data_IF_803742524199
#
_entry.id   IF_803742524199
#
_cell.length_a   1.000
_cell.length_b   1.000
_cell.length_c   1.000
_cell.angle_alpha   90.00
_cell.angle_beta   90.00
_cell.angle_gamma   90.00
#
_symmetry.space_group_name_H-M   'P 1'
#
loop_
_entity.id
_entity.type
_entity.pdbx_description
1 polymer ?
#
# COMPACT_ATOMS: atom_id res chain seq x y z
N UNK A 1 -1.10 -3.60 26.30
CA UNK A 1 -1.94 -2.34 26.65
C UNK A 1 -3.15 -2.34 25.40
N UNK A 2 -4.33 -1.25 25.50
CA UNK A 2 -4.95 -0.67 24.28
C UNK A 2 -4.65 0.29 23.29
N UNK A 3 -4.53 0.00 21.80
CA UNK A 3 -4.05 0.82 20.84
C UNK A 3 -4.89 2.55 21.54
N UNK A 4 -3.42 3.21 21.08
CA UNK A 4 -4.03 4.54 21.28
C UNK A 4 -4.39 5.25 20.10
N UNK A 5 -4.97 6.65 20.40
CA UNK A 5 -5.56 7.11 18.51
C UNK A 5 -4.21 7.54 18.07
N UNK A 6 -3.22 7.13 18.57
CA UNK A 6 -1.69 7.82 17.79
C UNK A 6 -1.56 6.40 16.51
N UNK A 7 -1.61 5.44 17.07
CA UNK A 7 -1.39 4.39 16.23
C UNK A 7 -2.50 3.68 14.92
N UNK A 8 -3.62 3.97 15.16
CA UNK A 8 -4.61 4.61 14.18
C UNK A 8 -4.15 5.86 12.97
N UNK A 9 -4.04 6.67 13.59
CA UNK A 9 -3.67 7.84 12.95
C UNK A 9 -2.44 7.54 12.13
N UNK A 10 -1.41 7.38 12.47
CA UNK A 10 -0.26 6.86 12.22
C UNK A 10 -0.35 5.67 10.45
N UNK A 11 -1.22 4.65 10.92
CA UNK A 11 -1.44 4.02 9.55
C UNK A 11 -2.83 5.27 8.78
N UNK A 12 -3.34 5.78 9.22
CA UNK A 12 -4.35 7.15 8.44
C UNK A 12 -3.49 7.81 7.70
N UNK A 13 -2.33 8.05 8.10
CA UNK A 13 -1.40 9.01 7.68
C UNK A 13 -1.00 8.59 6.45
N UNK A 14 -0.61 6.68 6.63
CA UNK A 14 0.43 6.08 5.52
C UNK A 14 -0.62 5.88 4.70
N UNK A 15 -1.93 6.21 4.78
CA UNK A 15 -2.80 6.06 4.01
C UNK A 15 -2.59 7.42 2.56
N UNK A 16 -2.70 8.29 3.26
CA UNK A 16 -2.94 9.27 2.83
C UNK A 16 -1.48 9.34 2.36
N UNK A 17 -0.31 9.55 2.65
CA UNK A 17 0.97 9.16 1.82
C UNK A 17 0.89 8.41 0.62
N UNK A 18 0.44 7.19 0.77
CA UNK A 18 0.03 6.35 -0.87
C UNK A 18 -0.85 6.61 -1.39
N UNK A 19 -1.69 7.25 -0.99
CA UNK A 19 -2.82 7.98 -2.31
C UNK A 19 -1.57 9.68 -3.08
N UNK A 20 -0.94 9.88 -2.71
CA UNK A 20 0.08 10.77 -3.27
C UNK A 20 0.61 10.36 -4.43
N UNK A 21 0.83 8.73 -4.97
CA UNK A 21 1.49 8.44 -5.95
C UNK A 21 0.56 7.92 -7.34
N UNK A 22 -0.54 8.41 -7.22
CA UNK A 22 -0.90 8.19 -8.42
C UNK A 22 -0.55 9.83 -9.12
N UNK A 23 -0.84 10.82 -8.70
CA UNK A 23 -0.80 11.94 -8.28
C UNK A 23 0.30 12.52 -9.05
N UNK A 24 2.33 11.52 -8.30
CA UNK A 24 2.84 11.66 -8.63
C UNK A 24 3.38 11.45 -9.99
N UNK A 25 3.02 10.15 -10.36
CA UNK A 25 2.97 9.30 -11.92
C UNK A 25 2.50 10.38 -12.80
N UNK A 26 1.15 10.42 -12.66
CA UNK A 26 0.63 11.36 -13.46
C UNK A 26 1.46 12.75 -14.14
N UNK A 27 1.77 13.56 -12.93
CA UNK A 27 3.23 14.60 -13.25
C UNK A 27 4.20 14.08 -14.05
N UNK A 28 4.84 12.86 -14.00
CA UNK A 28 5.98 12.56 -14.44
C UNK A 28 6.20 12.52 -15.87
N UNK A 29 7.60 11.66 -16.14
CA UNK A 29 7.49 11.53 -17.60
C UNK A 29 6.64 10.07 -18.04
N UNK A 30 5.83 11.02 -19.46
CA UNK A 30 4.69 9.99 -20.00
C UNK A 30 5.48 8.74 -20.57
N UNK A 31 4.91 7.79 -20.53
CA UNK A 31 6.04 6.49 -21.15
C UNK A 31 6.86 5.54 -20.16
N UNK A 32 6.93 6.92 -18.95
CA UNK A 32 7.81 5.62 -17.64
C UNK A 32 7.36 4.02 -17.72
N UNK A 33 8.12 3.12 -17.91
CA UNK A 33 7.79 2.18 -17.34
C UNK A 33 6.89 1.50 -16.08
N UNK A 34 6.29 1.73 -15.62
CA UNK A 34 5.82 0.42 -14.43
C UNK A 34 6.12 -0.21 -13.62
N UNK A 35 6.93 -1.34 -14.35
CA UNK A 35 8.09 -1.61 -13.51
C UNK A 35 9.17 -0.96 -12.62
N UNK A 36 9.71 -0.33 -13.39
CA UNK A 36 10.92 0.26 -13.06
C UNK A 36 10.59 1.57 -12.27
N UNK A 37 9.56 2.11 -12.50
CA UNK A 37 8.82 3.11 -11.25
C UNK A 37 8.74 2.10 -9.99
N UNK A 38 8.41 1.08 -10.12
CA UNK A 38 8.15 -0.35 -8.94
C UNK A 38 9.38 -0.10 -8.74
N UNK A 39 10.41 -0.50 -9.55
CA UNK A 39 11.62 -1.04 -8.73
C UNK A 39 12.60 0.06 -8.32
N UNK A 40 12.39 1.10 -8.93
CA UNK A 40 13.21 2.38 -8.44
C UNK A 40 12.14 2.81 -6.98
N UNK A 41 11.52 2.91 -7.00
CA UNK A 41 10.36 3.80 -5.63
C UNK A 41 11.18 2.83 -4.35
N UNK A 42 10.63 1.15 -5.05
CA UNK A 42 11.51 0.96 -3.98
C UNK A 42 12.87 0.26 -3.28
N UNK A 43 13.96 0.65 -4.17
CA UNK A 43 15.05 0.66 -4.10
C UNK A 43 15.59 1.94 -3.34
N UNK A 44 14.77 3.19 -3.86
CA UNK A 44 14.77 4.13 -3.05
C UNK A 44 14.24 4.42 -1.50
N UNK A 45 12.83 3.76 -1.92
CA UNK A 45 12.36 3.91 -0.03
C UNK A 45 13.39 2.72 1.04
N UNK A 46 13.88 1.61 0.22
CA UNK A 46 14.15 0.51 1.08
C UNK A 46 15.64 1.41 1.84
N UNK A 47 16.46 2.43 1.23
CA UNK A 47 17.55 3.19 1.18
C UNK A 47 17.26 4.15 2.42
N UNK A 48 16.09 5.23 2.15
CA UNK A 48 15.74 5.92 3.19
C UNK A 48 15.18 5.21 4.72
N UNK A 49 14.39 3.79 4.13
CA UNK A 49 13.70 3.24 5.57
C UNK A 49 15.25 3.13 6.46
N UNK A 50 16.56 2.34 5.35
CA UNK A 50 17.35 2.05 6.75
C UNK A 50 18.07 3.11 6.83
N UNK A 51 18.10 4.27 6.64
CA UNK A 51 18.36 5.51 7.31
C UNK A 51 17.55 5.79 8.00
N UNK A 52 15.88 5.63 8.38
CA UNK A 52 15.00 6.23 9.47
C UNK A 52 15.93 5.03 10.39
N UNK A 53 16.27 3.54 10.62
CA UNK A 53 16.36 2.70 11.05
C UNK A 53 17.70 2.81 12.19
N UNK A 54 19.06 3.70 10.82
CA UNK A 54 19.78 3.75 11.78
C UNK A 54 20.15 4.89 12.78
N UNK A 55 19.16 6.32 12.28
CA UNK A 55 18.51 7.31 13.28
C UNK A 55 17.80 6.89 14.24
N UNK A 56 17.31 6.42 14.21
CA UNK A 56 16.09 5.88 15.62
C UNK A 56 16.93 5.00 16.28
N UNK A 57 17.55 4.32 16.29
CA UNK A 57 18.52 3.03 16.97
C UNK A 57 17.46 2.35 17.38
N UNK A 58 16.51 1.83 16.77
CA UNK A 58 15.23 0.82 17.81
C UNK A 58 15.86 -0.51 17.59
N UNK A 59 16.32 -1.00 19.07
CA UNK A 59 16.34 -1.99 19.15
C UNK A 59 15.51 -3.34 19.14
N UNK A 60 15.92 -4.24 18.98
CA UNK A 60 14.68 -5.54 18.71
C UNK A 60 15.73 -7.05 18.50
N UNK A 61 15.13 -7.82 18.48
CA UNK A 61 15.28 -9.04 18.11
C UNK A 61 15.11 -8.99 16.59
N UNK A 62 16.57 -9.73 15.99
CA UNK A 62 16.88 -10.14 14.82
C UNK A 62 15.52 -10.90 13.89
N UNK A 63 14.73 -10.09 13.04
CA UNK A 63 14.08 -10.78 11.76
C UNK A 63 14.56 -12.22 11.41
N UNK A 64 13.27 -13.11 11.54
CA UNK A 64 13.68 -14.30 11.49
C UNK A 64 13.24 -14.61 9.49
N UNK A 65 14.39 -15.47 9.53
CA UNK A 65 14.25 -15.70 7.43
C UNK A 65 12.99 -15.52 6.98
N UNK A 66 11.96 -16.76 8.02
CA UNK A 66 10.64 -16.87 6.75
C UNK A 66 10.06 -15.54 6.82
N UNK A 67 9.79 -14.67 7.66
CA UNK A 67 9.31 -13.20 8.29
C UNK A 67 10.00 -12.11 6.71
N UNK A 68 11.33 -12.57 6.82
CA UNK A 68 11.77 -11.77 5.80
C UNK A 68 11.96 -11.87 4.24
N UNK A 69 11.63 -13.71 4.08
CA UNK A 69 11.53 -13.73 2.75
C UNK A 69 9.86 -13.70 2.45
N UNK A 70 8.70 -14.17 3.35
CA UNK A 70 7.75 -14.01 2.51
C UNK A 70 7.31 -12.20 2.52
N UNK A 71 7.24 -11.54 3.97
CA UNK A 71 7.62 -10.26 3.34
C UNK A 71 8.46 -9.22 1.89
N UNK A 72 8.84 -9.69 1.79
CA UNK A 72 9.72 -9.36 0.59
C UNK A 72 9.38 -9.43 -0.99
N UNK A 73 9.13 -10.94 -0.56
CA UNK A 73 8.26 -11.77 -1.82
C UNK A 73 7.23 -11.18 -1.90
N UNK A 74 6.30 -10.84 -1.18
CA UNK A 74 4.89 -10.14 -1.30
C UNK A 74 5.28 -8.81 -1.59
N UNK A 75 6.05 -8.12 -0.98
CA UNK A 75 6.34 -6.41 -1.68
C UNK A 75 6.57 -6.61 -2.89
N UNK A 76 7.75 -7.40 -3.57
CA UNK A 76 7.71 -7.69 -4.62
C UNK A 76 6.56 -8.13 -5.56
N UNK A 77 5.99 -8.97 -5.38
CA UNK A 77 4.81 -9.67 -6.18
C UNK A 77 3.70 -8.68 -6.39
N UNK A 78 3.29 -7.97 -5.24
CA UNK A 78 2.46 -6.88 -5.00
C UNK A 78 2.57 -5.98 -6.05
N UNK A 79 4.11 -5.50 -6.36
CA UNK A 79 3.98 -4.06 -7.66
C UNK A 79 3.97 -4.83 -9.21
N UNK A 80 4.82 -6.30 -9.13
CA UNK A 80 4.20 -6.97 -10.59
C UNK A 80 2.68 -7.22 -10.63
N UNK A 81 2.15 -7.78 -9.95
CA UNK A 81 0.85 -8.32 -9.88
C UNK A 81 -0.01 -6.95 -10.34
N UNK A 82 0.41 -5.93 -9.55
CA UNK A 82 -0.57 -4.78 -9.62
C UNK A 82 -0.54 -4.21 -10.69
N UNK A 83 0.73 -3.64 -11.33
CA UNK A 83 0.88 -3.12 -12.73
C UNK A 83 0.06 -3.94 -13.97
N UNK A 84 0.31 -5.48 -13.65
CA UNK A 84 -0.15 -6.19 -14.88
C UNK A 84 -1.49 -6.52 -14.62
N UNK A 85 -2.49 -6.17 -13.58
CA UNK A 85 -3.70 -5.80 -13.39
C UNK A 85 -3.95 -4.59 -14.15
N UNK A 86 -3.17 -3.68 -13.37
CA UNK A 86 -3.87 -2.59 -14.14
C UNK A 86 -3.65 -2.16 -15.99
N UNK A 87 -2.93 -2.81 -16.28
CA UNK A 87 -2.65 -2.82 -17.79
C UNK A 87 -3.58 -3.61 -18.54
N UNK A 88 -3.99 -4.75 -17.59
CA UNK A 88 -4.65 -6.06 -18.58
C UNK A 88 -6.23 -5.51 -18.19
N UNK A 89 -6.77 -4.89 -16.75
CA UNK A 89 -8.05 -4.37 -16.84
C UNK A 89 -8.52 -3.11 -16.84
N UNK A 90 -7.33 -1.87 -16.93
CA UNK A 90 -7.32 -0.80 -16.15
C UNK A 90 -7.21 -0.54 -15.29
N UNK A 91 -7.25 0.99 -14.91
CA UNK A 91 -6.80 1.49 -13.56
C UNK A 91 -8.22 1.13 -12.52
N UNK A 92 -9.25 1.27 -12.82
CA UNK A 92 -10.04 1.65 -11.85
C UNK A 92 -10.48 -0.19 -11.69
N UNK A 93 -10.72 -1.10 -12.63
CA UNK A 93 -11.15 -2.19 -11.62
C UNK A 93 -9.99 -2.68 -10.79
N UNK A 94 -8.24 -2.96 -11.70
CA UNK A 94 -7.46 -3.31 -11.66
C UNK A 94 -7.23 -2.80 -9.39
N UNK A 95 -7.46 -1.27 -9.78
CA UNK A 95 -6.74 -0.77 -8.66
C UNK A 95 -8.45 -1.25 -7.14
N UNK A 96 -9.68 -1.33 -7.67
CA UNK A 96 -10.69 -1.49 -7.15
C UNK A 96 -10.34 -3.21 -6.34
N UNK A 97 -10.25 -3.84 -7.25
CA UNK A 97 -10.36 -5.29 -7.14
C UNK A 97 -8.72 -5.52 -5.97
N UNK A 98 -7.73 -4.99 -6.03
CA UNK A 98 -6.26 -5.41 -5.62
C UNK A 98 -7.07 -4.97 -4.42
N UNK A 99 -7.09 -3.39 -3.95
CA UNK A 99 -7.22 -2.38 -2.59
C UNK A 99 -7.95 -2.99 -1.94
N UNK A 100 -9.64 -2.94 -2.67
CA UNK A 100 -10.68 -3.30 -2.36
C UNK A 100 -10.76 -4.82 -1.49
N UNK A 101 -10.13 -5.76 -2.11
CA UNK A 101 -9.94 -6.79 -1.80
C UNK A 101 -9.26 -7.30 -0.23
N UNK A 102 -8.01 -6.10 -0.30
CA UNK A 102 -6.60 -6.42 0.80
C UNK A 102 -7.07 -6.39 2.22
N UNK A 103 -8.16 -6.20 2.92
CA UNK A 103 -8.31 -5.65 3.83
C UNK A 103 -9.14 -7.97 4.28
N UNK A 104 -10.09 -8.00 3.29
CA UNK A 104 -10.45 -9.61 3.41
C UNK A 104 -9.45 -10.21 3.37
N UNK A 105 -8.63 -10.28 2.47
CA UNK A 105 -7.26 -11.65 2.13
C UNK A 105 -6.35 -11.50 3.48
N UNK A 106 -5.91 -9.84 4.21
CA UNK A 106 -5.20 -9.55 5.14
C UNK A 106 -6.08 -10.63 6.26
N UNK A 107 -7.35 -10.24 6.61
CA UNK A 107 -8.05 -10.95 7.83
C UNK A 107 -8.13 -12.37 8.15
N UNK A 108 -8.24 -12.66 6.95
CA UNK A 108 -7.90 -14.49 6.57
C UNK A 108 -6.49 -14.71 6.58
N UNK A 109 -6.02 -14.41 5.40
CA UNK A 109 -4.81 -14.50 6.19
C UNK A 109 -3.58 -14.66 7.39
N UNK A 110 -4.19 -13.51 8.18
CA UNK A 110 -4.18 -13.42 9.29
C UNK A 110 -4.57 -14.32 10.37
N UNK A 111 -5.96 -14.43 10.13
CA UNK A 111 -6.86 -15.43 10.88
C UNK A 111 -5.95 -17.38 10.95
N UNK A 112 -5.56 -17.02 9.47
CA UNK A 112 -4.91 -18.51 9.08
C UNK A 112 -3.58 -18.61 10.00
N UNK A 113 -2.49 -17.94 10.01
CA UNK A 113 -1.21 -17.88 10.23
C UNK A 113 -1.18 -17.41 11.38
N UNK A 114 -1.92 -16.17 12.16
CA UNK A 114 -1.62 -15.90 13.84
C UNK A 114 -2.67 -15.79 14.48
N UNK A 115 -3.66 -16.46 14.01
CA UNK A 115 -4.74 -16.51 14.70
C UNK A 115 -6.07 -15.32 15.30
N UNK A 116 -5.63 -14.06 14.48
CA UNK A 116 -5.49 -13.36 15.23
C UNK A 116 -7.12 -13.16 14.79
N UNK A 117 -8.24 -13.21 15.28
CA UNK A 117 -9.96 -13.23 15.13
C UNK A 117 -9.94 -11.12 14.57
N UNK A 118 -10.40 -10.63 13.35
CA UNK A 118 -10.72 -9.73 13.14
C UNK A 118 -11.98 -9.49 13.87
N UNK A 119 -12.44 -8.04 14.72
CA UNK A 119 -13.95 -7.50 15.40
C UNK A 119 -14.89 -7.38 14.45
N UNK A 120 -15.68 -7.74 15.10
CA UNK A 120 -17.41 -6.88 14.31
C UNK A 120 -17.26 -5.71 13.70
N UNK A 121 -16.50 -4.64 14.87
CA UNK A 121 -16.57 -3.55 14.06
C UNK A 121 -15.63 -3.05 12.82
N UNK A 122 -14.42 -4.16 12.55
CA UNK A 122 -14.26 -4.55 11.42
C UNK A 122 -14.21 -5.00 10.45
N UNK A 123 -15.52 -6.04 10.68
CA UNK A 123 -16.40 -6.24 9.65
C UNK A 123 -16.94 -5.16 8.77
N UNK A 124 -17.74 -4.98 9.46
CA UNK A 124 -18.85 -3.51 9.54
C UNK A 124 -18.13 -2.50 8.33
N UNK A 125 -16.90 -1.87 9.25
CA UNK A 125 -15.86 -0.58 8.52
C UNK A 125 -15.76 -1.15 7.68
N UNK A 126 -15.08 -2.56 7.27
CA UNK A 126 -14.54 -2.82 5.86
C UNK A 126 -15.58 -3.24 5.24
N UNK A 127 -16.54 -3.18 5.49
CA UNK A 127 -18.10 -3.52 4.18
C UNK A 127 -18.32 -1.49 3.74
N UNK A 128 -18.38 -1.35 4.71
CA UNK A 128 -18.64 0.64 4.44
C UNK A 128 -17.53 1.01 3.58
N UNK A 129 -16.30 0.59 3.80
CA UNK A 129 -15.02 1.60 3.01
C UNK A 129 -14.91 0.75 1.76
N UNK A 130 -15.13 -0.82 1.37
CA UNK A 130 -15.57 -1.54 0.44
C UNK A 130 -16.59 -0.50 -0.81
N UNK A 131 -17.80 -0.45 -0.19
CA UNK A 131 -18.61 0.10 -0.92
C UNK A 131 -18.34 1.80 -1.12
N UNK A 132 -17.45 2.08 -0.25
CA UNK A 132 -17.08 3.52 -0.78
C UNK A 132 -15.60 3.59 -2.24
N UNK A 133 -15.04 2.60 -2.18
CA UNK A 133 -14.16 2.33 -3.00
C UNK A 133 -15.13 2.05 -4.51
N UNK A 134 -16.26 1.42 -4.48
CA UNK A 134 -16.81 1.05 -5.02
C UNK A 134 -17.41 2.49 -6.36
N UNK A 135 -18.13 3.46 -5.52
CA UNK A 135 -18.45 4.58 -5.69
C UNK A 135 -16.95 5.41 -6.25
N UNK A 136 -16.16 5.51 -5.51
CA UNK A 136 -14.90 6.05 -6.47
C UNK A 136 -14.04 5.87 -7.53
N UNK A 137 -14.59 4.61 -7.46
CA UNK A 137 -13.77 3.20 -9.12
C UNK A 137 -14.93 3.02 -10.10
N UNK A 138 -16.27 3.70 -9.46
CA UNK A 138 -17.54 3.36 -10.24
C UNK A 138 -17.40 4.60 -11.33
N UNK A 139 -17.03 5.90 -10.39
CA UNK A 139 -17.36 7.01 -11.02
C UNK A 139 -16.67 6.61 -12.46
N UNK A 140 -15.59 6.62 -12.56
CA UNK A 140 -15.10 6.50 -13.68
C UNK A 140 -15.12 5.10 -14.86
N UNK A 141 -16.33 4.20 -14.56
CA UNK A 141 -16.91 3.46 -15.49
C UNK A 141 -15.77 2.56 -15.59
N UNK A 142 -16.78 1.27 -16.08
CA UNK A 142 -16.04 0.23 -15.85
C UNK A 142 -15.96 -0.63 -17.61
N UNK A 143 -15.07 0.01 -18.11
CA UNK A 143 -15.09 -0.52 -19.35
C UNK A 143 -13.96 -2.10 -19.31
N UNK A 144 -14.28 -2.76 -20.21
CA UNK A 144 -13.63 -3.96 -20.36
C UNK A 144 -13.04 -5.04 -19.12
N UNK A 145 -13.76 -6.00 -18.46
CA UNK A 145 -13.50 -6.58 -17.39
C UNK A 145 -12.28 -8.23 -17.99
N UNK A 146 -11.55 -7.97 -17.94
CA UNK A 146 -10.49 -9.10 -17.84
C UNK A 146 -10.34 -9.46 -17.09
N UNK A 147 -10.84 -11.18 -17.20
CA UNK A 147 -10.49 -12.00 -16.13
C UNK A 147 -9.36 -12.36 -15.52
N UNK A 148 -8.47 -12.55 -16.73
CA UNK A 148 -6.77 -12.62 -16.27
C UNK A 148 -6.48 -11.44 -15.16
N UNK A 149 -6.77 -10.30 -15.53
CA UNK A 149 -6.60 -9.12 -15.06
C UNK A 149 -6.58 -8.75 -13.66
N UNK A 150 -8.37 -9.29 -13.48
CA UNK A 150 -9.40 -9.30 -11.82
C UNK A 150 -8.34 -10.77 -10.90
N UNK A 151 -7.43 -11.69 -11.76
CA UNK A 151 -7.11 -12.67 -10.79
C UNK A 151 -5.18 -11.88 -10.43
N UNK A 152 -4.95 -11.51 -11.59
CA UNK A 152 -3.32 -10.59 -11.01
C UNK A 152 -4.06 -9.59 -10.30
N UNK A 153 -4.66 -8.68 -9.90
CA UNK A 153 -5.09 -7.56 -8.72
C UNK A 153 -5.53 -8.54 -7.97
N UNK A 154 -6.29 -9.65 -7.18
CA UNK A 154 -6.43 -10.56 -6.71
C UNK A 154 -5.11 -11.31 -6.04
N UNK A 155 -4.36 -11.48 -6.57
CA UNK A 155 -2.87 -11.69 -6.55
C UNK A 155 -2.17 -10.47 -5.70
N UNK A 156 -2.23 -9.13 -6.15
CA UNK A 156 -2.04 -8.44 -5.43
C UNK A 156 -1.95 -7.90 -4.16
N UNK A 157 -3.61 -8.00 -4.24
CA UNK A 157 -4.37 -8.06 -2.43
C UNK A 157 -3.55 -9.29 -1.63
N UNK A 158 -3.40 -10.07 -1.96
CA UNK A 158 -2.79 -11.41 -1.34
C UNK A 158 -1.01 -10.94 -1.11
N UNK A 159 -0.69 -10.04 -1.82
CA UNK A 159 1.00 -10.15 -1.96
C UNK A 159 1.09 -8.96 -1.25
N UNK A 160 -0.10 -7.99 -0.65
CA UNK A 160 0.09 -6.93 0.04
C UNK A 160 -0.15 -7.81 1.68
N UNK A 161 -1.08 -8.32 1.37
CA UNK A 161 -1.58 -9.06 2.72
C UNK A 161 -0.07 -10.41 3.61
N UNK A 162 0.21 -10.88 2.40
CA UNK A 162 1.54 -11.26 2.91
C UNK A 162 2.60 -10.63 3.36
N UNK A 163 2.82 -9.74 2.84
CA UNK A 163 3.85 -8.48 3.36
C UNK A 163 3.23 -8.01 5.10
N UNK A 164 2.10 -7.65 4.88
CA UNK A 164 1.37 -7.24 5.84
C UNK A 164 1.68 -8.31 7.18
N UNK A 165 1.13 -9.09 7.08
CA UNK A 165 0.99 -10.25 8.39
C UNK A 165 2.14 -10.71 8.42
N UNK A 166 3.83 -10.99 7.21
CA UNK A 166 4.73 -11.32 7.75
C UNK A 166 5.26 -10.30 8.54
N UNK A 167 5.02 -9.09 8.17
CA UNK A 167 5.97 -7.71 9.01
C UNK A 167 5.20 -8.06 10.22
N UNK A 168 3.76 -8.27 10.91
CA UNK A 168 3.14 -7.99 11.81
C UNK A 168 3.34 -9.18 13.17
N UNK A 169 3.82 -10.81 11.93
CA UNK A 169 4.46 -11.86 13.16
C UNK A 169 5.69 -11.48 13.28
N UNK A 170 6.69 -10.87 12.50
CA UNK A 170 8.20 -10.40 13.09
C UNK A 170 8.20 -9.25 13.86
N UNK A 171 7.55 -8.27 14.31
CA UNK A 171 7.25 -7.18 14.90
C UNK A 171 6.83 -8.10 16.38
N UNK A 172 5.47 -8.85 16.19
CA UNK A 172 5.07 -9.71 17.98
C UNK A 172 6.15 -10.81 18.11
N UNK A 173 6.97 -11.08 17.16
CA UNK A 173 8.75 -12.10 17.32
C UNK A 173 9.67 -11.17 18.10
N UNK A 174 8.99 -9.71 18.29
CA UNK A 174 9.92 -8.55 19.26
C UNK A 174 11.36 -8.20 17.93
N UNK A 175 11.04 -7.86 16.93
CA UNK A 175 12.20 -7.34 15.88
C UNK A 175 11.53 -5.90 15.90
N UNK A 176 11.91 -5.14 15.71
CA UNK A 176 11.43 -3.27 15.91
C UNK A 176 11.13 -2.97 14.28
N UNK A 177 9.88 -1.87 14.59
CA UNK A 177 8.73 -2.01 13.30
C UNK A 177 10.33 -1.29 12.38
N UNK A 178 11.12 -0.42 12.38
CA UNK A 178 12.27 0.01 11.55
C UNK A 178 13.14 -1.43 11.11
N UNK A 179 13.43 -1.99 11.76
CA UNK A 179 14.47 -3.06 11.28
C UNK A 179 13.10 -3.83 10.10
N UNK A 180 12.29 -4.02 10.43
CA UNK A 180 11.08 -5.06 9.83
C UNK A 180 10.99 -4.21 8.33
N UNK A 181 10.22 -2.76 8.18
CA UNK A 181 10.15 -2.44 6.89
C UNK A 181 11.90 -2.15 6.34
N UNK A 182 12.95 -1.83 7.01
CA UNK A 182 13.90 -1.36 5.87
C UNK A 182 14.77 -2.60 5.31
N UNK A 183 14.53 -4.45 6.08
CA UNK A 183 14.85 -5.62 5.53
C UNK A 183 13.76 -5.92 4.63
N UNK A 184 12.49 -5.98 5.10
CA UNK A 184 11.43 -6.35 3.41
C UNK A 184 11.59 -5.85 2.49
N UNK A 185 11.66 -4.36 2.44
CA UNK A 185 11.80 -3.38 1.64
C UNK A 185 12.82 -3.83 0.70
N UNK A 186 13.99 -3.81 1.38
CA UNK A 186 15.36 -4.05 0.82
C UNK A 186 15.42 -5.29 0.01
N UNK A 187 15.37 -6.39 0.76
CA UNK A 187 15.19 -7.58 -0.10
C UNK A 187 13.86 -7.44 -1.26
N UNK A 188 12.79 -6.90 -0.87
CA UNK A 188 11.79 -6.58 -2.05
C UNK A 188 12.57 -5.69 -3.28
N UNK A 189 13.34 -5.23 -3.22
CA UNK A 189 14.36 -4.25 -3.96
C UNK A 189 14.91 -5.21 -4.65
N UNK A 190 15.57 -5.74 -4.08
CA UNK A 190 16.92 -6.91 -4.38
C UNK A 190 16.19 -7.14 -5.57
N UNK A 191 14.49 -8.32 -5.27
CA UNK A 191 14.25 -8.53 -6.17
C UNK A 191 14.07 -8.22 -7.38
N UNK A 192 13.14 -7.21 -7.36
CA UNK A 192 12.92 -6.44 -8.81
C UNK A 192 14.33 -5.84 -9.67
N UNK A 193 15.52 -5.88 -9.12
CA UNK A 193 16.78 -5.09 -10.02
C UNK A 193 16.57 -5.78 -11.14
N UNK A 194 16.36 -7.31 -11.22
CA UNK A 194 16.62 -7.59 -12.49
C UNK A 194 14.88 -6.30 -13.85
N UNK A 195 14.32 -5.84 -12.93
CA UNK A 195 13.33 -4.77 -13.81
C UNK A 195 13.99 -3.97 -14.44
N UNK A 196 14.89 -3.65 -14.05
CA UNK A 196 15.91 -2.12 -14.60
C UNK A 196 16.42 -2.55 -16.02
N UNK A 197 16.89 -4.06 -15.79
CA UNK A 197 17.80 -4.34 -16.95
C UNK A 197 16.49 -4.77 -18.07
N UNK A 198 15.09 -5.33 -17.74
CA UNK A 198 14.07 -5.69 -18.83
C UNK A 198 13.20 -4.46 -19.20
N UNK A 199 12.98 -3.28 -18.46
CA UNK A 199 12.37 -2.19 -18.46
C UNK A 199 12.78 -1.07 -19.10
N UNK A 200 12.28 0.55 -19.46
CA UNK A 200 13.07 1.27 -20.23
C UNK A 200 13.50 2.09 -18.78
N UNK A 201 14.23 2.46 -19.06
CA UNK A 201 15.01 2.94 -17.89
C UNK A 201 15.61 4.29 -17.77
N UNK A 202 15.71 4.59 -18.93
CA UNK A 202 16.08 6.29 -19.57
C UNK A 202 15.61 6.88 -18.61
N UNK A 203 14.12 7.23 -18.45
CA UNK A 203 13.14 8.56 -18.29
C UNK A 203 13.71 8.55 -16.03
N UNK A 204 14.39 7.65 -15.67
CA UNK A 204 15.42 7.62 -14.36
C UNK A 204 16.00 9.24 -14.18
N UNK A 205 17.08 9.27 -15.46
CA UNK A 205 18.01 10.61 -16.15
C UNK A 205 18.05 11.38 -16.00
N UNK A 206 15.88 12.16 -16.55
CA UNK A 206 15.26 13.43 -16.74
C UNK A 206 15.20 13.70 -15.68
N UNK A 207 15.37 14.81 -15.23
CA UNK A 207 15.11 15.60 -13.88
C UNK A 207 13.39 15.58 -13.71
N UNK A 208 12.27 15.21 -14.46
CA UNK A 208 11.06 15.12 -13.99
C UNK A 208 10.57 13.18 -13.42
N UNK A 209 11.86 12.53 -14.25
CA UNK A 209 11.54 11.16 -14.07
C UNK A 209 12.55 10.86 -12.53
N UNK A 210 13.35 11.98 -12.34
CA UNK A 210 14.26 11.50 -11.07
C UNK A 210 13.18 12.10 -10.15
N UNK A 211 12.66 13.09 -9.97
CA UNK A 211 12.08 14.06 -9.20
C UNK A 211 11.05 12.91 -8.52
N UNK A 212 9.62 12.56 -9.57
CA UNK A 212 9.07 11.33 -9.31
C UNK A 212 9.58 10.10 -8.44
N UNK A 213 10.47 9.44 -9.15
CA UNK A 213 11.34 8.70 -8.33
C UNK A 213 11.34 8.73 -6.80
N UNK A 214 12.31 9.70 -6.60
CA UNK A 214 12.29 10.71 -5.48
C UNK A 214 11.42 10.51 -4.73
N UNK A 215 10.25 11.21 -4.88
CA UNK A 215 9.14 11.27 -4.15
C UNK A 215 8.42 9.80 -3.42
N UNK A 216 8.44 9.14 -4.60
CA UNK A 216 7.94 7.45 -4.78
C UNK A 216 8.54 6.75 -3.83
N UNK A 217 10.08 7.01 -3.91
CA UNK A 217 10.95 6.44 -2.72
C UNK A 217 10.42 6.83 -1.33
N UNK A 218 10.32 8.21 -1.29
CA UNK A 218 10.68 9.13 0.47
C UNK A 218 9.22 8.38 1.01
N UNK A 219 7.80 9.53 0.32
CA UNK A 219 7.16 10.11 0.49
C UNK A 219 5.93 8.80 1.00
N UNK A 220 5.34 8.02 -0.23
CA UNK A 220 4.64 6.79 -0.30
C UNK A 220 5.17 5.20 -0.20
N UNK A 221 6.80 5.44 0.00
CA UNK A 221 7.38 4.22 0.50
C UNK A 221 8.28 5.03 2.02
N UNK A 222 9.20 5.36 2.00
CA UNK A 222 10.01 5.46 3.36
C UNK A 222 9.10 6.17 4.74
N UNK A 223 8.66 7.14 4.52
CA UNK A 223 7.61 8.13 5.28
C UNK A 223 6.44 7.00 5.55
N UNK A 224 5.72 6.73 4.61
CA UNK A 224 4.58 6.05 4.48
C UNK A 224 4.80 4.63 5.43
N UNK A 225 5.34 3.67 5.10
CA UNK A 225 6.04 2.94 5.87
C UNK A 225 6.48 3.22 6.82
N UNK A 226 7.44 3.84 7.52
CA UNK A 226 7.91 3.96 8.74
C UNK A 226 6.13 4.00 9.67
N UNK A 227 5.70 4.87 9.33
CA UNK A 227 4.50 5.46 10.38
C UNK A 227 3.12 4.48 10.00
N UNK A 228 2.77 3.33 9.04
CA UNK A 228 2.55 2.35 8.65
C UNK A 228 2.92 1.14 10.16
N UNK A 229 4.10 1.03 9.49
CA UNK A 229 4.94 0.16 10.67
C UNK A 229 4.97 0.31 12.54
N UNK A 230 5.08 1.48 12.37
CA UNK A 230 4.82 2.22 13.83
C UNK A 230 3.49 1.54 14.33
N UNK A 231 2.41 2.09 13.42
CA UNK A 231 0.85 1.95 14.13
C UNK A 231 0.63 -0.17 13.96
N UNK A 232 0.85 -0.50 12.79
CA UNK A 232 0.83 -1.80 12.80
C UNK A 232 1.13 -2.69 13.83
N UNK A 233 2.55 -2.63 14.16
CA UNK A 233 3.49 -2.98 15.56
C UNK A 233 2.08 -3.04 16.87
N UNK A 234 1.22 -2.07 16.79
CA UNK A 234 0.19 -2.32 18.20
C UNK A 234 -1.15 -2.61 17.52
N UNK A 235 -1.21 -2.62 16.34
CA UNK A 235 -2.74 -2.12 15.82
C UNK A 235 -2.49 -4.26 15.56
N UNK A 236 -4.26 -5.09 14.87
CA UNK A 236 -4.48 -5.87 14.19
C UNK A 236 -4.20 -5.57 13.34
N UNK A 237 -3.49 -6.57 12.38
CA UNK A 237 -3.19 -6.18 11.25
C UNK A 237 -4.19 -6.24 9.94
N UNK A 238 -5.62 -7.05 10.10
CA UNK A 238 -6.99 -6.90 9.69
C UNK A 238 -7.11 -5.04 9.57
N UNK A 239 -7.06 -4.79 10.82
CA UNK A 239 -7.59 -3.12 11.07
C UNK A 239 -6.29 -2.41 10.58
N UNK A 240 -5.32 -2.27 10.54
CA UNK A 240 -4.10 -1.86 9.99
C UNK A 240 -4.36 -1.71 7.87
N UNK A 241 -4.71 -2.65 7.54
CA UNK A 241 -5.02 -2.79 5.73
C UNK A 241 -6.41 -2.33 5.48
N UNK A 242 -7.39 -2.32 6.61
CA UNK A 242 -8.67 -1.60 6.20
C UNK A 242 -8.09 0.19 6.51
N UNK A 243 -7.47 0.68 7.27
CA UNK A 243 -7.16 2.18 7.43
C UNK A 243 -6.49 2.06 6.63
N UNK A 244 -5.41 1.32 5.86
CA UNK A 244 -4.67 2.15 4.55
C UNK A 244 -5.95 2.30 3.30
N UNK A 245 -7.23 2.05 3.83
CA UNK A 245 -8.01 2.46 2.47
C UNK A 245 -8.21 4.09 2.42
N UNK A 246 -7.63 4.72 3.27
CA UNK A 246 -7.02 5.99 3.06
C UNK A 246 -7.41 6.81 1.85
N UNK A 247 -5.96 5.43 1.30
CA UNK A 247 -5.09 6.03 0.19
C UNK A 247 -6.17 6.36 -1.33
N UNK A 248 -7.26 5.43 -1.64
CA UNK A 248 -8.02 6.11 -2.62
C UNK A 248 -8.85 7.22 -2.57
N UNK A 249 -9.04 7.45 -1.34
CA UNK A 249 -9.93 8.77 -0.85
C UNK A 249 -8.73 10.27 -1.54
N UNK A 250 -7.99 9.36 -0.90
CA UNK A 250 -6.80 10.84 -1.12
C UNK A 250 -6.35 11.29 -2.46
N UNK A 251 -6.58 9.55 -2.98
CA UNK A 251 -5.55 10.23 -4.32
C UNK A 251 -7.14 10.59 -5.72
N UNK A 252 -8.09 10.25 -5.15
CA UNK A 252 -9.14 11.41 -5.77
C UNK A 252 -9.16 12.58 -5.56
N UNK A 253 -8.88 12.67 -4.49
CA UNK A 253 -9.33 14.19 -3.61
C UNK A 253 -7.78 14.88 -4.35
N UNK A 254 -6.85 13.93 -4.66
CA UNK A 254 -5.45 14.98 -4.99
C UNK A 254 -5.42 14.87 -6.50
N UNK A 255 -6.18 14.19 -7.22
CA UNK A 255 -6.76 14.11 -8.74
C UNK A 255 -7.39 15.63 -9.37
N UNK A 256 -8.52 15.98 -8.05
CA UNK A 256 -8.88 16.84 -8.30
C UNK A 256 -8.32 18.32 -8.05
N UNK A 257 -7.61 18.72 -6.94
CA UNK A 257 -7.15 19.49 -6.75
C UNK A 257 -5.75 19.72 -6.97
N UNK A 258 -4.72 19.17 -7.80
CA UNK A 258 -3.23 18.53 -8.29
C UNK A 258 -3.51 18.67 -9.64
N UNK A 259 -4.55 17.50 -10.28
CA UNK A 259 -4.59 17.27 -11.69
C UNK A 259 -5.72 18.12 -12.52
N UNK A 260 -6.61 19.10 -11.39
CA UNK A 260 -7.83 19.75 -12.39
C UNK A 260 -8.76 18.60 -12.45
N UNK A 261 -8.82 17.13 -12.11
CA UNK A 261 -9.62 16.63 -12.28
C UNK A 261 -11.38 16.76 -11.67
N UNK A 262 -12.69 16.94 -12.49
CA UNK A 262 -13.74 16.85 -11.65
C UNK A 262 -14.45 16.18 -11.25
N UNK A 263 -14.57 16.30 -9.93
CA UNK A 263 -15.16 15.29 -9.18
C UNK A 263 -16.58 15.16 -9.50
N UNK A 264 -17.22 14.18 -10.01
CA UNK A 264 -18.52 14.07 -9.89
C UNK A 264 -19.13 13.53 -8.45
N UNK A 265 -20.75 13.71 -7.93
CA UNK A 265 -21.31 13.49 -7.08
C UNK A 265 -20.65 11.79 -6.72
N UNK A 266 -20.73 10.99 -7.40
CA UNK A 266 -20.36 9.48 -6.86
C UNK A 266 -18.91 9.65 -6.31
N UNK A 267 -18.05 10.31 -6.97
CA UNK A 267 -17.10 10.62 -6.21
C UNK A 267 -16.92 10.64 -4.84
N UNK A 268 -17.78 12.31 -4.55
CA UNK A 268 -17.79 12.61 -3.33
C UNK A 268 -18.91 11.82 -2.49
N UNK A 269 -19.47 10.95 -2.94
CA UNK A 269 -20.42 10.12 -2.18
C UNK A 269 -19.41 9.10 -1.35
N UNK A 270 -18.40 8.72 -2.67
CA UNK A 270 -17.35 7.41 -2.21
C UNK A 270 -16.14 8.33 -1.41
N UNK A 271 -15.77 8.81 -1.22
CA UNK A 271 -14.79 9.95 -0.53
C UNK A 271 -15.47 10.14 0.85
N UNK A 272 -16.90 10.37 1.19
CA UNK A 272 -17.56 10.51 2.52
C UNK A 272 -17.76 9.39 3.08
N UNK A 273 -17.77 7.88 2.29
CA UNK A 273 -18.02 6.84 2.88
C UNK A 273 -17.13 6.08 3.40
N UNK A 274 -16.09 6.33 2.63
CA UNK A 274 -14.69 6.05 2.86
C UNK A 274 -14.21 6.59 4.49
N UNK A 275 -14.65 7.72 4.84
CA UNK A 275 -14.06 8.79 5.55
C UNK A 275 -14.65 8.18 6.60
N UNK A 276 -16.39 8.00 6.53
CA UNK A 276 -17.18 7.65 7.69
C UNK A 276 -16.89 6.30 8.12
N UNK A 277 -16.17 5.28 7.02
CA UNK A 277 -16.05 3.94 7.59
C UNK A 277 -14.57 3.64 8.60
N UNK A 278 -13.99 4.57 7.85
CA UNK A 278 -12.32 4.85 8.61
C UNK A 278 -12.34 5.19 10.06
N UNK A 279 -13.41 6.31 10.13
CA UNK A 279 -13.74 6.94 11.58
C UNK A 279 -14.23 6.22 12.47
N UNK A 280 -15.67 5.34 12.08
CA UNK A 280 -15.62 4.06 12.80
C UNK A 280 -14.97 3.05 13.00
N UNK A 281 -13.92 2.84 12.15
CA UNK A 281 -12.57 1.55 12.78
C UNK A 281 -12.19 2.88 13.73
N UNK A 282 -11.78 3.62 13.50
CA UNK A 282 -10.47 3.91 14.44
C UNK A 282 -11.11 4.47 15.61
N UNK A 283 -12.19 4.42 16.27
CA UNK A 283 -13.30 4.26 17.82
C UNK A 283 -13.15 3.00 17.84
N UNK A 284 -12.29 1.95 17.43
CA UNK A 284 -12.23 0.40 18.00
C UNK A 284 -10.91 0.85 19.20
#
# INVERSE_FOLDING_TARGET
MPPRPKEYGAVIFAGICFGTTGTAQALGPKGASPLVVGAARLLIGALFLCGVHRLLHTGGQRLKAADLLSGGVGVALYQLSFFSAVRSTGVAVGTLTAIGSAPALTGTIAFLITKEVPSRRWFAATMITTVGIIFLTGAKGFSHVNVLGVLEALGAGASYSLFAVASKRAMSGGASFTETMYKIFGFGAILLLPCFALGKSHFLFTGSGFLMALWLGLVPTAVAYTAYGYGLNKIKVATASTLVLAEPATATLLAAVVLGERLNAYSWLGVSIVVAGLIYLSRE
#
